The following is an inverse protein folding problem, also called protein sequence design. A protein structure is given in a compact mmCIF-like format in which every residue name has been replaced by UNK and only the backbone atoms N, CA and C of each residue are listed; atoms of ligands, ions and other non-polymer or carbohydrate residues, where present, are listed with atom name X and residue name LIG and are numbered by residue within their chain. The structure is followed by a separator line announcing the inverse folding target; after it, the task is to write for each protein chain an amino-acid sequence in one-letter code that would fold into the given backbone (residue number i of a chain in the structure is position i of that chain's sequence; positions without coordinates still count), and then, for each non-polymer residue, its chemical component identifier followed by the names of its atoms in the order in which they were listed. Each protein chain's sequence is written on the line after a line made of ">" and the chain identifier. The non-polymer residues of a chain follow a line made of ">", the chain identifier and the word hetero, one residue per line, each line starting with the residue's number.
data_IF_615693735440
#
_entry.id   IF_615693735440
#
_cell.length_a   1.000
_cell.length_b   1.000
_cell.length_c   1.000
_cell.angle_alpha   90.00
_cell.angle_beta   90.00
_cell.angle_gamma   90.00
#
_symmetry.space_group_name_H-M   'P 1'
#
loop_
_entity.id
_entity.type
_entity.pdbx_description
1 polymer ?
#
# COMPACT_ATOMS: atom_id res chain seq x y z
N UNK A 1 -14.99 23.45 -12.86
CA UNK A 1 -16.08 23.33 -12.30
C UNK A 1 -16.08 21.94 -10.93
N UNK A 2 -15.43 20.78 -11.19
CA UNK A 2 -15.33 19.77 -10.79
C UNK A 2 -14.61 19.62 -9.45
N UNK A 3 -13.66 21.07 -9.01
CA UNK A 3 -12.89 20.96 -7.86
C UNK A 3 -13.10 22.20 -7.13
N UNK A 4 -14.34 22.79 -7.43
CA UNK A 4 -15.06 24.20 -6.92
C UNK A 4 -15.94 23.51 -6.18
N UNK A 5 -16.24 24.18 -4.78
CA UNK A 5 -17.33 23.84 -3.86
C UNK A 5 -18.53 23.69 -4.98
N UNK A 6 -20.03 23.22 -4.38
CA UNK A 6 -21.10 23.23 -5.22
C UNK A 6 -21.63 24.65 -4.56
N UNK A 7 -21.38 25.47 -3.97
CA UNK A 7 -22.06 26.22 -3.21
C UNK A 7 -21.14 27.62 -2.94
N UNK A 8 -21.96 28.86 -2.88
CA UNK A 8 -20.59 29.33 -2.60
C UNK A 8 -21.78 30.75 -1.81
N UNK A 9 -20.77 31.23 -0.96
CA UNK A 9 -21.31 32.65 0.21
C UNK A 9 -21.00 34.08 -0.39
N UNK A 10 -21.63 34.41 -0.20
CA UNK A 10 -21.84 36.35 -0.74
C UNK A 10 -22.10 37.39 0.29
N UNK A 11 -21.54 38.36 0.33
CA UNK A 11 -21.80 39.58 1.02
C UNK A 11 -22.75 40.14 0.24
N UNK A 12 -23.99 40.90 1.13
CA UNK A 12 -24.74 41.76 -0.01
C UNK A 12 -23.79 43.15 0.48
N UNK A 13 -23.91 43.75 -0.99
CA UNK A 13 -23.38 45.25 -1.17
C UNK A 13 -23.83 46.28 -0.41
N UNK A 14 -24.73 46.22 -0.13
CA UNK A 14 -25.92 46.95 1.27
C UNK A 14 -25.42 46.88 2.70
N UNK A 15 -24.74 46.14 3.05
CA UNK A 15 -24.58 45.61 4.35
C UNK A 15 -23.41 46.95 4.82
N UNK A 16 -23.62 47.48 6.14
CA UNK A 16 -22.86 48.30 6.64
C UNK A 16 -22.16 47.83 7.50
N UNK A 17 -22.39 46.62 8.27
CA UNK A 17 -21.38 45.99 9.22
C UNK A 17 -20.08 45.72 8.37
N UNK A 18 -19.27 45.42 9.72
CA UNK A 18 -17.73 45.27 9.20
C UNK A 18 -17.79 43.41 8.76
N UNK A 19 -18.69 42.72 8.99
CA UNK A 19 -18.61 41.42 9.11
C UNK A 19 -18.38 40.57 7.78
N UNK A 20 -17.59 40.13 7.62
CA UNK A 20 -17.33 39.05 6.62
C UNK A 20 -18.07 37.23 6.65
N UNK A 21 -17.79 37.04 5.48
CA UNK A 21 -18.48 35.11 5.33
C UNK A 21 -17.52 34.46 5.00
N UNK A 22 -17.06 33.08 5.46
CA UNK A 22 -15.81 32.19 4.74
C UNK A 22 -17.04 31.74 3.82
N UNK A 23 -16.27 30.99 2.82
CA UNK A 23 -16.49 30.17 1.83
C UNK A 23 -17.24 28.91 2.43
N UNK A 24 -18.30 28.44 2.20
CA UNK A 24 -19.45 27.51 2.75
C UNK A 24 -18.18 25.95 2.58
N UNK A 25 -18.50 25.26 3.38
CA UNK A 25 -18.05 23.79 3.58
C UNK A 25 -19.63 22.88 3.71
N UNK A 26 -19.03 22.09 2.43
CA UNK A 26 -20.80 21.18 2.37
C UNK A 26 -19.94 19.86 3.57
N UNK A 27 -21.31 19.55 4.62
CA UNK A 27 -20.81 18.88 5.96
C UNK A 27 -22.49 17.63 5.69
N UNK A 28 -23.39 18.01 4.73
CA UNK A 28 -24.28 17.07 4.51
C UNK A 28 -24.57 16.73 3.18
N UNK A 29 -23.92 16.27 2.45
CA UNK A 29 -24.40 16.42 0.68
C UNK A 29 -25.45 15.77 0.32
N UNK A 30 -26.25 14.76 0.81
CA UNK A 30 -27.30 14.46 1.26
C UNK A 30 -28.59 14.82 1.90
N UNK A 31 -28.45 16.19 2.04
CA UNK A 31 -29.02 17.05 2.51
C UNK A 31 -30.15 17.91 1.07
N UNK A 32 -31.39 17.37 1.25
CA UNK A 32 -32.31 17.98 -0.07
C UNK A 32 -32.33 19.55 -0.26
N UNK A 33 -32.09 20.29 0.51
CA UNK A 33 -31.92 21.76 0.41
C UNK A 33 -30.79 22.08 0.35
N UNK A 34 -30.02 21.44 -0.07
CA UNK A 34 -27.92 21.67 -0.35
C UNK A 34 -27.59 22.99 -1.15
N UNK A 35 -28.53 22.83 -2.29
CA UNK A 35 -28.76 23.69 -3.27
C UNK A 35 -29.43 25.29 -3.26
N UNK A 36 -30.17 24.80 -2.52
CA UNK A 36 -31.69 26.05 -1.95
C UNK A 36 -30.62 27.22 -1.95
N UNK A 37 -30.83 28.21 -2.46
CA UNK A 37 -30.35 29.60 -1.77
C UNK A 37 -30.86 30.35 -0.36
N UNK A 38 -30.04 30.64 -0.13
CA UNK A 38 -30.46 30.73 1.40
C UNK A 38 -29.42 32.25 1.61
N UNK A 39 -30.47 32.90 3.28
CA UNK A 39 -29.93 34.11 3.08
C UNK A 39 -29.80 34.01 5.06
N UNK A 40 -28.99 34.40 5.25
CA UNK A 40 -28.65 34.61 6.79
C UNK A 40 -28.55 36.71 7.07
N UNK A 41 -29.93 36.90 7.23
CA UNK A 41 -30.66 38.25 7.74
C UNK A 41 -30.15 38.80 8.95
N UNK A 42 -29.25 39.84 9.18
CA UNK A 42 -29.16 40.39 10.95
C UNK A 42 -30.23 41.77 10.55
N UNK A 43 -30.88 41.07 11.93
CA UNK A 43 -32.14 41.84 12.15
C UNK A 43 -31.88 43.06 13.35
N UNK A 44 -32.64 43.28 13.65
CA UNK A 44 -32.77 44.17 15.02
C UNK A 44 -33.05 42.93 16.71
N UNK A 45 -31.82 43.14 16.86
CA UNK A 45 -30.74 43.33 17.75
C UNK A 45 -29.83 42.88 16.80
N UNK A 46 -28.22 43.48 16.10
CA UNK A 46 -27.55 42.65 15.28
C UNK A 46 -26.65 41.50 15.92
N UNK A 47 -27.13 41.11 17.05
CA UNK A 47 -26.63 40.13 17.97
C UNK A 47 -27.42 38.65 17.32
N UNK A 48 -28.18 39.24 16.72
CA UNK A 48 -29.38 37.68 16.41
C UNK A 48 -29.15 37.78 14.86
N UNK A 49 -29.43 36.82 13.82
CA UNK A 49 -29.90 36.81 13.18
C UNK A 49 -30.90 35.41 12.97
N UNK A 50 -31.94 35.62 11.26
CA UNK A 50 -32.64 34.73 11.02
C UNK A 50 -31.99 33.90 10.06
N UNK A 51 -32.65 32.93 9.16
CA UNK A 51 -32.48 32.31 8.08
C UNK A 51 -33.63 32.56 6.98
N UNK A 52 -33.96 33.05 5.69
CA UNK A 52 -34.52 33.49 4.47
C UNK A 52 -35.26 34.87 5.16
N UNK A 53 -35.05 35.63 6.43
CA UNK A 53 -35.84 36.47 7.00
C UNK A 53 -37.25 35.85 7.66
N UNK A 54 -37.12 34.71 8.23
CA UNK A 54 -38.92 34.14 8.98
C UNK A 54 -37.80 33.26 10.17
N UNK A 55 -38.85 32.54 11.01
CA UNK A 55 -38.71 31.75 12.04
C UNK A 55 -37.83 32.53 13.08
N UNK A 56 -37.39 31.99 14.48
CA UNK A 56 -36.37 32.50 15.40
C UNK A 56 -35.57 32.91 15.14
N UNK A 57 -35.28 34.25 16.14
CA UNK A 57 -34.14 34.74 16.28
C UNK A 57 -32.81 34.38 16.76
N UNK A 58 -31.61 33.88 15.83
CA UNK A 58 -30.84 32.93 16.19
C UNK A 58 -29.41 33.79 16.77
N UNK A 59 -29.10 33.34 18.71
CA UNK A 59 -27.95 34.29 18.32
C UNK A 59 -26.67 34.07 17.78
N UNK A 60 -26.30 34.77 17.31
CA UNK A 60 -24.77 35.00 16.50
C UNK A 60 -23.58 35.22 17.79
N UNK A 61 -22.61 34.71 17.25
CA UNK A 61 -21.67 33.90 17.85
C UNK A 61 -20.17 34.20 16.92
N UNK A 62 -19.29 35.24 17.06
CA UNK A 62 -18.49 36.04 16.41
C UNK A 62 -17.85 34.71 15.82
N UNK A 63 -17.48 34.19 14.73
CA UNK A 63 -16.83 33.14 14.09
C UNK A 63 -17.28 31.49 14.78
N UNK A 64 -18.09 31.23 15.68
CA UNK A 64 -18.97 30.33 14.98
C UNK A 64 -19.61 29.56 13.92
N UNK A 65 -19.53 28.32 13.93
CA UNK A 65 -20.02 28.02 12.77
C UNK A 65 -21.36 27.78 12.88
N UNK A 66 -22.03 28.06 11.24
CA UNK A 66 -23.81 28.39 11.42
C UNK A 66 -23.71 27.24 10.22
N UNK A 67 -24.77 26.26 10.88
CA UNK A 67 -25.08 25.38 9.92
C UNK A 67 -26.76 25.51 9.31
N UNK A 68 -26.75 25.32 8.21
CA UNK A 68 -28.04 25.65 7.41
C UNK A 68 -28.07 24.48 6.35
N UNK A 69 -29.06 23.93 5.89
CA UNK A 69 -29.41 22.68 4.98
C UNK A 69 -27.84 22.24 4.48
N UNK A 70 -27.40 21.44 5.28
CA UNK A 70 -26.26 21.01 5.24
C UNK A 70 -24.96 21.28 4.77
N UNK A 71 -24.85 23.09 4.80
CA UNK A 71 -23.68 23.40 4.62
C UNK A 71 -23.43 23.96 5.92
N UNK A 72 -21.80 24.35 6.16
CA UNK A 72 -21.19 25.27 7.64
C UNK A 72 -20.93 26.45 6.80
N UNK A 73 -21.10 27.99 7.52
CA UNK A 73 -20.33 28.91 7.06
C UNK A 73 -20.03 29.43 8.61
N UNK A 74 -18.79 30.28 8.32
CA UNK A 74 -18.61 31.29 9.46
C UNK A 74 -18.88 32.95 9.15
N UNK A 75 -19.36 33.45 9.69
CA UNK A 75 -19.20 34.97 9.88
C UNK A 75 -18.42 35.63 10.77
N UNK A 76 -17.64 36.20 10.84
CA UNK A 76 -16.28 36.84 11.33
C UNK A 76 -16.44 38.23 11.60
N UNK A 77 -16.35 39.49 12.45
CA UNK A 77 -16.70 40.85 12.56
C UNK A 77 -17.60 41.09 13.21
N UNK A 78 -18.11 41.94 13.03
CA UNK A 78 -19.21 42.89 13.31
C UNK A 78 -20.53 42.78 12.84
N UNK A 79 -21.37 42.45 12.31
CA UNK A 79 -22.87 42.73 11.70
C UNK A 79 -23.44 43.50 12.45
N UNK A 80 -24.23 44.28 11.03
CA UNK A 80 -25.03 45.46 11.69
C UNK A 80 -26.36 44.70 11.45
N UNK A 81 -27.21 45.55 11.80
CA UNK A 81 -28.53 45.70 11.44
C UNK A 81 -28.90 46.06 10.07
N UNK A 82 -29.37 44.72 9.45
CA UNK A 82 -29.98 45.35 7.93
C UNK A 82 -28.55 44.67 6.87
N UNK A 83 -27.92 43.91 7.80
CA UNK A 83 -27.05 42.77 6.86
C UNK A 83 -27.24 41.50 6.76
N UNK A 84 -27.19 41.25 5.38
CA UNK A 84 -27.36 39.98 4.78
C UNK A 84 -26.24 39.01 3.93
N UNK A 85 -26.36 37.69 4.46
CA UNK A 85 -24.83 37.42 3.64
C UNK A 85 -25.57 35.98 3.09
N UNK A 86 -25.33 35.61 1.79
CA UNK A 86 -25.98 34.90 1.29
C UNK A 86 -25.56 33.35 1.00
N UNK A 87 -26.01 32.05 1.20
CA UNK A 87 -25.44 31.06 0.33
C UNK A 87 -26.12 30.50 -0.63
N UNK A 88 -25.54 30.57 -1.73
CA UNK A 88 -26.16 30.25 -3.30
C UNK A 88 -25.36 29.27 -3.60
N UNK A 89 -25.88 28.34 -4.99
CA UNK A 89 -25.19 27.30 -5.84
C UNK A 89 -24.24 28.04 -6.51
N UNK A 90 -23.06 27.44 -6.44
CA UNK A 90 -21.71 28.05 -7.49
C UNK A 90 -21.76 27.95 -8.44
N UNK A 91 -22.29 28.76 -9.76
CA UNK A 91 -22.77 28.32 -11.04
C UNK A 91 -21.28 28.46 -11.71
N UNK A 92 -20.50 29.43 -11.24
CA UNK A 92 -19.18 29.62 -12.25
C UNK A 92 -17.88 28.90 -11.71
N UNK A 93 -17.74 28.73 -10.20
CA UNK A 93 -16.70 27.64 -9.92
C UNK A 93 -15.35 28.35 -10.39
N UNK A 94 -14.80 29.56 -10.73
CA UNK A 94 -13.77 30.19 -11.02
C UNK A 94 -12.55 30.66 -9.57
N UNK A 95 -11.53 29.64 -9.72
CA UNK A 95 -10.57 29.99 -8.74
C UNK A 95 -11.16 29.54 -7.57
N UNK A 96 -12.02 28.54 -7.57
CA UNK A 96 -12.40 27.85 -6.69
C UNK A 96 -11.17 25.90 -6.31
N UNK A 97 -10.73 26.09 -5.73
CA UNK A 97 -10.29 24.93 -5.56
C UNK A 97 -10.78 23.78 -3.99
N UNK A 98 -11.47 24.17 -3.66
CA UNK A 98 -11.83 23.17 -2.45
C UNK A 98 -12.08 21.89 -2.47
N UNK A 99 -12.84 21.33 -3.29
CA UNK A 99 -12.89 19.98 -3.39
C UNK A 99 -11.29 19.29 -3.84
N UNK A 100 -10.32 20.06 -4.67
CA UNK A 100 -9.39 19.54 -5.04
C UNK A 100 -8.57 19.39 -3.75
N UNK A 101 -8.43 20.59 -2.33
CA UNK A 101 -7.85 20.26 -1.50
C UNK A 101 -8.38 19.38 -0.49
N UNK A 102 -9.75 19.16 -0.30
CA UNK A 102 -10.50 18.15 0.38
C UNK A 102 -9.63 16.68 -0.02
N UNK A 103 -10.07 16.56 -1.00
CA UNK A 103 -9.14 15.16 -2.09
C UNK A 103 -7.75 15.24 -1.66
N UNK A 104 -7.00 16.54 -1.54
CA UNK A 104 -5.68 16.05 -1.44
C UNK A 104 -5.64 15.56 0.50
N UNK A 105 -6.34 16.06 0.91
CA UNK A 105 -6.35 15.98 2.48
C UNK A 105 -6.42 14.26 2.38
N UNK A 106 -7.29 13.74 2.23
CA UNK A 106 -7.92 12.11 1.80
C UNK A 106 -6.85 11.70 2.38
N UNK A 107 -5.30 11.65 1.61
CA UNK A 107 -4.14 11.33 1.52
C UNK A 107 -3.53 10.84 3.32
N UNK A 108 -4.27 11.93 4.19
CA UNK A 108 -3.40 11.99 5.28
C UNK A 108 -4.28 11.53 6.13
N UNK A 109 -5.46 11.41 5.65
CA UNK A 109 -6.94 11.90 6.90
C UNK A 109 -7.06 10.19 7.02
N UNK A 110 -7.01 9.96 8.47
CA UNK A 110 -7.12 8.77 9.30
C UNK A 110 -8.52 8.10 8.86
N UNK A 111 -9.04 7.48 7.66
CA UNK A 111 -9.75 7.18 7.34
C UNK A 111 -10.37 5.38 7.37
N UNK A 112 -8.88 4.91 7.62
CA UNK A 112 -8.76 3.64 7.41
C UNK A 112 -8.10 2.70 8.86
N UNK A 113 -8.65 1.77 8.60
CA UNK A 113 -8.68 0.73 10.34
C UNK A 113 -9.44 1.81 11.74
N UNK A 114 -10.84 1.86 11.33
CA UNK A 114 -11.80 2.42 12.16
C UNK A 114 -11.74 3.64 12.55
N UNK A 115 -10.60 4.60 11.37
CA UNK A 115 -10.06 5.58 12.09
C UNK A 115 -9.25 6.50 12.94
N UNK A 116 -8.23 5.37 12.61
CA UNK A 116 -7.10 5.52 13.21
C UNK A 116 -5.70 5.19 12.15
N UNK A 117 -6.00 5.09 11.00
CA UNK A 117 -4.73 4.90 9.73
C UNK A 117 -5.20 5.81 8.49
N UNK A 118 -4.09 6.61 7.66
CA UNK A 118 -4.78 6.81 6.68
C UNK A 118 -4.19 6.09 5.50
N UNK A 119 -4.46 6.77 4.46
CA UNK A 119 -4.27 5.53 3.00
C UNK A 119 -2.36 5.59 2.94
N UNK A 120 -1.85 7.19 3.20
CA UNK A 120 -0.31 6.70 3.38
C UNK A 120 0.00 5.71 4.33
N UNK A 121 -0.46 5.92 5.29
CA UNK A 121 0.18 4.50 6.42
C UNK A 121 -0.03 3.37 5.74
N UNK A 122 -1.32 3.17 5.53
CA UNK A 122 -2.17 1.39 4.92
C UNK A 122 -0.81 1.11 3.44
N UNK A 123 -0.93 2.01 2.82
CA UNK A 123 0.00 1.95 1.51
C UNK A 123 1.86 1.55 2.25
N UNK A 124 2.52 2.52 3.18
CA UNK A 124 3.13 2.14 3.71
C UNK A 124 3.23 0.55 4.49
N UNK A 125 2.99 0.38 5.32
CA UNK A 125 2.32 -1.12 5.95
C UNK A 125 2.65 -2.05 5.08
N UNK A 126 1.99 -2.01 3.77
CA UNK A 126 1.47 -2.77 2.61
C UNK A 126 3.17 -3.73 2.45
N UNK A 127 3.37 -2.43 1.82
CA UNK A 127 5.12 -2.68 1.18
C UNK A 127 5.98 -2.97 2.34
N UNK A 128 6.36 -2.33 3.40
CA UNK A 128 6.71 -3.01 4.27
C UNK A 128 6.38 -4.40 4.84
N UNK A 129 4.99 -4.89 4.67
CA UNK A 129 4.85 -6.29 5.02
C UNK A 129 5.61 -7.07 3.56
N UNK A 130 5.29 -6.56 2.30
CA UNK A 130 5.92 -7.25 0.92
C UNK A 130 7.20 -6.88 1.45
N UNK A 131 7.98 -6.52 1.87
CA UNK A 131 9.40 -6.62 1.95
C UNK A 131 10.18 -7.26 2.74
N UNK A 132 9.18 -7.68 4.11
CA UNK A 132 9.79 -8.49 4.90
C UNK A 132 9.60 -10.01 4.22
N UNK A 133 8.36 -9.98 4.32
CA UNK A 133 7.75 -11.14 3.29
C UNK A 133 9.14 -11.67 1.96
N UNK A 134 9.47 -10.61 1.53
CA UNK A 134 10.43 -10.88 0.05
C UNK A 134 11.78 -11.40 0.61
N UNK A 135 12.60 -10.88 1.90
CA UNK A 135 13.53 -11.11 2.52
C UNK A 135 13.32 -12.36 3.31
N UNK A 136 12.13 -12.81 4.11
CA UNK A 136 12.25 -14.01 4.79
C UNK A 136 12.25 -14.83 3.48
N UNK A 137 11.85 -14.78 2.12
CA UNK A 137 11.62 -15.76 0.91
C UNK A 137 13.25 -15.88 0.40
N UNK A 138 13.97 -14.74 0.19
CA UNK A 138 15.37 -15.28 -0.21
C UNK A 138 16.56 -15.87 1.20
N UNK A 139 16.06 -15.44 1.92
CA UNK A 139 16.99 -16.07 3.46
C UNK A 139 16.44 -17.50 3.21
N UNK A 140 14.95 -18.32 3.08
CA UNK A 140 14.35 -19.55 3.04
C UNK A 140 15.80 -19.91 1.67
N UNK A 141 15.37 -19.16 0.85
CA UNK A 141 15.98 -20.20 -0.07
C UNK A 141 17.02 -20.04 -0.36
N UNK A 142 18.12 -19.14 0.17
CA UNK A 142 19.62 -19.46 0.18
C UNK A 142 20.08 -20.82 1.75
N UNK A 143 19.31 -20.86 2.45
CA UNK A 143 19.20 -21.95 2.88
C UNK A 143 18.74 -23.08 2.38
N UNK A 144 17.82 -23.32 2.05
CA UNK A 144 17.67 -24.39 0.88
C UNK A 144 18.55 -25.03 0.16
N UNK A 145 19.27 -24.40 -0.59
CA UNK A 145 20.10 -24.09 -1.57
C UNK A 145 21.72 -24.19 -0.94
N UNK A 146 22.02 -24.18 0.51
CA UNK A 146 23.34 -24.43 0.91
C UNK A 146 22.95 -26.08 1.16
N UNK A 147 21.66 -26.62 1.70
CA UNK A 147 21.03 -28.18 1.92
C UNK A 147 21.02 -28.74 0.88
N UNK A 148 20.72 -28.16 -0.40
CA UNK A 148 20.97 -29.11 -1.15
C UNK A 148 21.90 -29.04 -1.79
N UNK A 149 23.10 -28.01 -2.05
CA UNK A 149 24.86 -28.47 -2.16
C UNK A 149 25.35 -29.46 -0.98
N UNK A 150 24.82 -29.45 0.03
CA UNK A 150 25.44 -30.38 0.57
C UNK A 150 24.75 -31.64 0.35
N UNK A 151 23.56 -32.12 0.07
CA UNK A 151 23.16 -33.29 -0.29
C UNK A 151 23.56 -33.60 -1.30
N UNK A 152 23.90 -32.99 -2.56
CA UNK A 152 24.33 -33.55 -3.79
C UNK A 152 26.16 -33.99 -3.71
N UNK A 153 27.18 -32.82 -2.57
CA UNK A 153 27.95 -33.35 -2.30
C UNK A 153 27.94 -34.73 -1.40
N UNK A 154 27.18 -35.14 -0.65
CA UNK A 154 26.89 -36.47 0.05
C UNK A 154 26.63 -37.19 -0.71
N UNK A 155 25.86 -37.28 -1.66
CA UNK A 155 25.13 -38.42 -2.91
C UNK A 155 26.71 -38.75 -3.39
N UNK A 156 27.37 -37.78 -3.99
CA UNK A 156 28.47 -37.90 -4.56
C UNK A 156 29.85 -38.49 -4.08
N UNK A 157 29.92 -38.46 -2.42
CA UNK A 157 30.71 -38.92 -1.46
C UNK A 157 30.25 -40.57 -1.86
N UNK A 158 29.22 -40.68 -1.63
CA UNK A 158 28.10 -42.08 -1.62
C UNK A 158 29.04 -42.78 -3.23
N UNK A 159 28.41 -42.40 -3.93
CA UNK A 159 28.24 -42.69 -5.76
C UNK A 159 29.69 -42.32 -6.49
N UNK A 160 30.25 -41.35 -5.84
CA UNK A 160 31.67 -41.20 -7.04
C UNK A 160 32.78 -42.46 -6.49
N UNK A 161 32.71 -43.11 -7.93
CA UNK A 161 33.70 -44.06 -7.81
C UNK A 161 34.60 -43.35 -8.35
N UNK A 162 35.93 -43.89 -7.35
CA UNK A 162 37.33 -43.57 -7.56
C UNK A 162 38.00 -44.10 -8.71
N UNK A 163 38.04 -43.48 -9.47
CA UNK A 163 38.69 -43.78 -11.49
C UNK A 163 40.11 -44.43 -11.02
N UNK A 164 40.78 -44.04 -9.99
CA UNK A 164 42.21 -44.60 -9.62
C UNK A 164 42.55 -45.68 -8.78
N UNK A 165 41.62 -46.05 -7.92
CA UNK A 165 41.34 -47.53 -7.31
C UNK A 165 40.36 -48.52 -8.19
N UNK A 166 39.40 -47.90 -9.12
CA UNK A 166 38.91 -48.79 -10.14
C UNK A 166 40.08 -49.04 -11.18
N UNK A 167 40.74 -48.20 -11.58
CA UNK A 167 42.50 -48.69 -12.29
C UNK A 167 43.36 -49.53 -12.06
N UNK A 168 43.58 -49.14 -10.74
CA UNK A 168 44.35 -50.07 -9.62
C UNK A 168 43.94 -51.17 -9.71
N UNK A 169 42.68 -51.32 -9.31
CA UNK A 169 41.99 -52.99 -9.70
C UNK A 169 42.19 -53.56 -10.84
N UNK A 170 41.97 -53.02 -11.93
CA UNK A 170 41.82 -53.78 -13.15
C UNK A 170 43.19 -53.64 -13.41
N UNK A 171 44.63 -53.67 -12.79
CA UNK A 171 45.74 -53.67 -13.30
C UNK A 171 45.88 -54.86 -12.62
N UNK A 172 45.04 -55.20 -11.40
CA UNK A 172 45.72 -56.10 -10.43
C UNK A 172 44.68 -57.62 -10.99
N UNK A 173 43.41 -57.26 -11.70
CA UNK A 173 42.99 -58.40 -12.53
C UNK A 173 44.00 -58.48 -13.87
N UNK A 174 44.23 -57.88 -14.74
CA UNK A 174 45.16 -58.12 -16.13
C UNK A 174 46.37 -58.75 -15.06
N UNK A 175 47.38 -58.49 -13.75
CA UNK A 175 48.20 -59.29 -13.55
C UNK A 175 47.60 -60.40 -13.22
N UNK A 176 46.73 -60.62 -12.03
CA UNK A 176 46.07 -62.13 -11.97
C UNK A 176 45.76 -63.18 -12.96
N UNK A 177 45.22 -62.35 -14.26
CA UNK A 177 44.93 -62.82 -15.59
C UNK A 177 45.95 -63.54 -16.04
N UNK A 178 47.11 -62.47 -16.20
CA UNK A 178 48.60 -62.93 -16.65
C UNK A 178 49.04 -64.16 -16.05
N UNK A 179 49.07 -64.04 -14.64
CA UNK A 179 49.67 -65.13 -13.73
C UNK A 179 48.93 -66.27 -14.01
N UNK A 180 47.73 -66.52 -13.60
CA UNK A 180 46.67 -67.63 -14.43
C UNK A 180 47.08 -68.34 -15.76
N UNK A 181 47.36 -67.17 -16.84
CA UNK A 181 47.87 -67.65 -18.29
C UNK A 181 49.00 -68.23 -17.83
N UNK A 182 49.95 -68.09 -17.18
CA UNK A 182 51.60 -68.58 -17.22
C UNK A 182 51.42 -69.59 -16.56
N UNK A 183 50.95 -69.59 -15.16
CA UNK A 183 51.02 -71.06 -14.51
C UNK A 183 49.63 -72.27 -15.65
N UNK A 184 48.97 -72.06 -16.32
CA UNK A 184 48.26 -72.89 -16.80
C UNK A 184 49.64 -73.19 -18.17
N UNK A 185 50.31 -72.84 -18.74
CA UNK A 185 51.20 -73.06 -19.47
C UNK A 185 52.24 -73.90 -19.23
N UNK A 186 52.69 -73.38 -17.74
CA UNK A 186 53.68 -74.10 -16.79
C UNK A 186 53.09 -75.52 -16.49
N UNK A 187 51.68 -75.95 -16.02
CA UNK A 187 50.94 -77.26 -16.02
C UNK A 187 50.62 -78.17 -17.51
N UNK A 188 50.55 -77.23 -18.53
CA UNK A 188 50.64 -77.65 -19.63
C UNK A 188 52.23 -78.57 -19.81
N UNK A 189 53.01 -77.64 -19.94
CA UNK A 189 54.45 -77.82 -20.05
C UNK A 189 54.96 -79.16 -18.88
N UNK A 190 54.56 -79.09 -18.15
CA UNK A 190 54.92 -80.09 -16.98
C UNK A 190 54.12 -81.38 -17.55
N UNK A 191 52.93 -81.73 -17.15
CA UNK A 191 51.62 -82.65 -18.07
C UNK A 191 52.92 -83.21 -19.24
N UNK A 192 52.92 -82.51 -20.12
CA UNK A 192 53.74 -83.37 -21.93
C UNK A 192 55.07 -83.48 -21.63
N UNK A 193 55.89 -83.21 -20.18
CA UNK A 193 57.01 -83.90 -19.75
C UNK A 193 56.76 -84.75 -19.51
N UNK A 194 55.63 -85.18 -18.68
CA UNK A 194 55.51 -86.07 -17.56
C UNK A 194 55.14 -87.25 -18.60
N UNK A 195 54.19 -87.05 -19.96
CA UNK A 195 53.51 -88.29 -20.69
C UNK A 195 54.99 -88.46 -21.47
N UNK A 196 56.16 -87.88 -21.67
CA UNK A 196 57.11 -87.99 -22.30
C UNK A 196 58.42 -89.16 -21.82
N UNK A 197 57.99 -88.65 -20.70
CA UNK A 197 58.90 -89.92 -19.90
C UNK A 197 58.46 -90.70 -19.31
N UNK A 198 57.23 -91.02 -19.53
CA UNK A 198 56.06 -92.51 -19.37
C UNK A 198 56.08 -93.66 -20.71
N UNK A 199 56.82 -92.36 -21.96
CA UNK A 199 56.97 -93.46 -23.61
C UNK A 199 58.15 -94.18 -23.74
#
# INVERSE_FOLDING_TARGET
>A
MALANPVASTRALTNIGSATVTPPDVVNVADPNLLVPTQLNFNTPSTTFQVNGAGPLIPFTNGAAISVNGRQVRITGSPAAGDVFRIDPDSNGSGDNANGLAMAGLRTSEILNGGTASLQDAYGQLIGQVGSRTQQALISRDAIKVQREYAEASRDAISAVNLDEEAANLIRFQQAFQAAAQLIQVTNQTFASLLEAMR
#
